data_IF_976531229371
#
_entry.id   IF_976531229371
#
_cell.length_a   1.000
_cell.length_b   1.000
_cell.length_c   1.000
_cell.angle_alpha   90.00
_cell.angle_beta   90.00
_cell.angle_gamma   90.00
#
_symmetry.space_group_name_H-M   'P 1'
#
loop_
_entity.id
_entity.type
_entity.pdbx_description
1 polymer ?
#
# COMPACT_ATOMS: atom_id res chain seq x y z
N UNK A 1 -16.06 1.28 -35.34
CA UNK A 1 -15.95 1.65 -33.68
C UNK A 1 -14.57 2.56 -33.37
N UNK A 2 -15.40 3.51 -32.57
CA UNK A 2 -13.88 4.42 -31.84
C UNK A 2 -14.23 4.02 -30.30
N UNK A 3 -12.80 3.65 -29.81
CA UNK A 3 -12.68 3.87 -28.72
C UNK A 3 -11.92 4.36 -27.74
N UNK A 4 -12.54 5.32 -26.86
CA UNK A 4 -11.79 6.61 -26.12
C UNK A 4 -11.51 6.30 -24.78
N UNK A 5 -10.46 6.73 -23.79
CA UNK A 5 -10.51 6.39 -22.31
C UNK A 5 -10.95 7.57 -21.77
N UNK A 6 -11.67 7.40 -21.08
CA UNK A 6 -12.64 8.98 -20.10
C UNK A 6 -11.38 9.75 -19.07
N UNK A 7 -11.11 11.03 -19.62
CA UNK A 7 -9.84 11.57 -18.74
C UNK A 7 -10.45 11.52 -17.65
N UNK A 8 -9.16 11.96 -16.48
CA UNK A 8 -9.16 12.27 -15.50
C UNK A 8 -10.36 13.31 -14.96
N UNK A 9 -9.91 14.45 -15.64
CA UNK A 9 -10.83 15.70 -15.64
C UNK A 9 -12.08 15.95 -16.03
N UNK A 10 -12.71 14.68 -16.88
CA UNK A 10 -13.74 14.60 -17.24
C UNK A 10 -14.98 14.83 -16.81
N UNK A 11 -15.95 15.76 -16.67
CA UNK A 11 -17.06 15.90 -15.68
C UNK A 11 -18.28 15.26 -16.57
N UNK A 12 -19.39 15.10 -15.86
CA UNK A 12 -20.64 14.64 -16.64
C UNK A 12 -21.29 15.81 -17.41
N UNK A 13 -21.62 14.91 -18.55
CA UNK A 13 -21.81 16.37 -20.07
C UNK A 13 -22.24 15.43 -21.17
N UNK A 14 -22.00 16.61 -22.26
CA UNK A 14 -22.44 15.35 -23.34
C UNK A 14 -21.15 15.09 -23.86
N UNK A 15 -21.21 14.04 -24.66
CA UNK A 15 -20.07 13.31 -25.46
C UNK A 15 -20.34 14.24 -26.84
N UNK A 16 -19.09 15.00 -27.36
CA UNK A 16 -19.20 15.45 -28.37
C UNK A 16 -17.97 14.55 -29.68
N UNK A 17 -18.49 14.91 -30.69
CA UNK A 17 -17.30 14.25 -31.60
C UNK A 17 -17.04 15.56 -32.71
N UNK A 18 -15.69 15.94 -32.74
CA UNK A 18 -15.60 16.94 -33.78
C UNK A 18 -14.61 16.42 -34.71
N UNK A 19 -15.14 16.39 -36.01
CA UNK A 19 -14.33 15.94 -37.04
C UNK A 19 -14.81 17.69 -37.93
N UNK A 20 -13.42 18.02 -38.45
CA UNK A 20 -13.28 19.45 -39.72
C UNK A 20 -13.93 20.35 -39.57
N UNK A 21 -13.59 20.99 -38.26
CA UNK A 21 -14.80 21.59 -37.72
C UNK A 21 -15.84 21.47 -37.70
N UNK A 22 -17.12 20.56 -37.88
CA UNK A 22 -18.36 20.07 -37.41
C UNK A 22 -18.00 19.46 -36.32
N UNK A 23 -19.58 19.56 -35.49
CA UNK A 23 -19.54 18.85 -34.66
C UNK A 23 -20.82 18.15 -33.84
N UNK A 24 -20.72 16.87 -33.53
CA UNK A 24 -21.98 16.37 -33.17
C UNK A 24 -21.88 15.63 -32.20
N UNK A 25 -22.94 15.87 -31.36
CA UNK A 25 -23.68 15.37 -30.16
C UNK A 25 -23.80 13.62 -30.74
N UNK A 26 -23.25 13.18 -28.70
CA UNK A 26 -23.13 11.51 -29.37
C UNK A 26 -24.20 11.19 -28.23
N UNK A 27 -23.96 11.80 -27.19
CA UNK A 27 -24.97 11.60 -25.85
C UNK A 27 -24.77 11.99 -24.94
N UNK A 28 -24.74 11.93 -23.62
CA UNK A 28 -24.38 12.19 -22.17
C UNK A 28 -23.74 11.06 -22.04
N UNK A 29 -22.62 11.40 -20.74
CA UNK A 29 -22.02 10.57 -20.09
C UNK A 29 -21.89 11.04 -18.42
N UNK A 30 -21.93 10.21 -17.80
CA UNK A 30 -21.97 9.91 -16.58
C UNK A 30 -20.78 10.14 -15.68
N UNK A 31 -19.85 10.79 -15.29
CA UNK A 31 -18.55 10.39 -14.43
C UNK A 31 -18.90 9.94 -13.35
N UNK A 32 -18.53 8.81 -12.98
CA UNK A 32 -18.54 8.53 -11.25
C UNK A 32 -16.92 8.58 -10.42
N UNK A 33 -17.17 9.03 -9.41
CA UNK A 33 -15.92 9.83 -8.71
C UNK A 33 -15.78 8.24 -8.17
N UNK A 34 -14.61 8.32 -7.46
CA UNK A 34 -14.21 7.50 -6.58
C UNK A 34 -14.79 7.74 -4.74
N UNK A 35 -15.55 6.59 -4.42
CA UNK A 35 -16.07 6.53 -3.29
C UNK A 35 -15.29 5.31 -2.34
N UNK A 36 -14.41 6.19 -1.23
CA UNK A 36 -14.24 4.70 -0.16
C UNK A 36 -15.61 4.99 1.00
N UNK A 37 -15.62 3.38 1.04
CA UNK A 37 -16.78 3.12 1.65
C UNK A 37 -16.19 2.55 3.24
N UNK A 38 -15.17 2.37 3.69
CA UNK A 38 -14.48 1.38 4.94
C UNK A 38 -12.90 1.35 4.70
N UNK A 39 -12.59 0.99 5.83
CA UNK A 39 -11.20 0.99 5.99
C UNK A 39 -11.35 -0.44 7.10
N UNK A 40 -10.47 -1.48 6.85
CA UNK A 40 -10.26 -2.76 7.62
C UNK A 40 -8.61 -2.73 8.14
N UNK A 41 -8.22 -3.12 9.13
CA UNK A 41 -8.27 -2.71 10.03
C UNK A 41 -8.66 -1.21 10.19
N UNK A 42 -8.86 -0.67 11.10
CA UNK A 42 -8.55 0.93 11.18
C UNK A 42 -7.52 1.52 11.91
N UNK A 43 -6.97 0.54 12.95
CA UNK A 43 -5.81 0.51 13.99
C UNK A 43 -5.74 -0.90 13.67
N UNK A 44 -3.91 -0.55 13.77
CA UNK A 44 -2.57 -1.62 13.45
C UNK A 44 -1.33 -1.46 13.49
N UNK A 45 -0.49 -2.38 14.22
CA UNK A 45 0.91 -2.44 14.02
C UNK A 45 1.56 -2.16 12.45
N UNK A 46 2.80 -1.72 12.58
CA UNK A 46 3.74 -1.23 11.01
C UNK A 46 3.20 -2.82 10.05
N UNK A 47 3.49 -3.04 8.99
CA UNK A 47 3.53 -4.17 8.35
C UNK A 47 2.15 -5.07 8.52
N UNK A 48 1.16 -4.60 8.75
CA UNK A 48 0.04 -4.69 8.71
C UNK A 48 -0.12 -4.62 7.46
N UNK A 49 -1.31 -5.36 6.30
CA UNK A 49 -2.26 -5.39 5.11
C UNK A 49 -3.31 -4.89 5.78
N UNK A 50 -4.12 -3.99 5.07
CA UNK A 50 -5.21 -2.85 5.52
C UNK A 50 -5.98 -3.30 4.31
N UNK A 51 -7.41 -3.23 3.99
CA UNK A 51 -8.43 -3.43 3.19
C UNK A 51 -8.79 -1.80 3.03
N UNK A 52 -9.08 -1.50 1.68
CA UNK A 52 -9.76 0.04 1.56
C UNK A 52 -10.76 -0.73 0.82
N UNK A 53 -12.11 -0.32 1.35
CA UNK A 53 -13.60 -0.83 0.28
C UNK A 53 -14.05 0.30 -0.55
N UNK A 54 -14.89 0.37 -1.39
CA UNK A 54 -15.12 1.41 -1.95
C UNK A 54 -16.17 1.03 -3.20
N UNK A 55 -15.93 2.25 -4.01
CA UNK A 55 -16.34 2.31 -5.59
C UNK A 55 -15.87 3.31 -6.71
N UNK A 56 -15.75 3.23 -7.63
CA UNK A 56 -14.97 3.90 -8.83
C UNK A 56 -13.53 3.84 -8.16
N UNK A 57 -12.60 3.30 -7.98
CA UNK A 57 -11.67 3.62 -7.88
C UNK A 57 -10.66 3.09 -9.00
N UNK A 58 -11.33 2.60 -10.32
CA UNK A 58 -10.67 2.68 -11.27
C UNK A 58 -10.00 1.53 -11.29
N UNK A 59 -9.11 0.71 -12.52
CA UNK A 59 -8.77 -0.75 -12.50
C UNK A 59 -7.40 0.00 -12.94
N UNK A 60 -6.28 -0.72 -12.26
CA UNK A 60 -5.12 -0.75 -12.78
C UNK A 60 -5.17 -1.17 -14.38
N UNK A 61 -4.83 -0.13 -14.92
CA UNK A 61 -4.63 -0.24 -16.71
C UNK A 61 -2.95 -0.47 -17.15
N UNK A 62 -2.30 -1.58 -17.05
CA UNK A 62 -1.37 -1.35 -18.17
C UNK A 62 -1.93 -2.09 -19.35
N UNK A 63 -2.08 -1.50 -20.40
CA UNK A 63 -2.44 -2.06 -21.57
C UNK A 63 -1.53 -3.53 -21.84
N UNK A 64 -2.38 -4.64 -21.43
CA UNK A 64 -1.66 -5.75 -21.84
C UNK A 64 -1.61 -6.99 -21.14
N UNK A 65 -2.29 -6.96 -19.95
CA UNK A 65 -1.71 -7.82 -18.93
C UNK A 65 -2.87 -8.23 -18.38
N UNK A 66 -2.47 -9.69 -18.02
CA UNK A 66 -3.40 -10.81 -17.38
C UNK A 66 -4.42 -10.23 -16.24
N UNK A 67 -5.24 -11.00 -15.68
CA UNK A 67 -6.19 -10.15 -14.57
C UNK A 67 -5.45 -10.59 -13.24
N UNK A 68 -4.28 -10.63 -13.00
CA UNK A 68 -3.13 -10.72 -11.73
C UNK A 68 -1.96 -9.81 -11.86
N UNK A 69 -2.56 -8.68 -11.68
CA UNK A 69 -1.31 -7.36 -12.67
C UNK A 69 -0.61 -7.15 -11.77
N UNK A 70 1.15 -7.06 -11.52
CA UNK A 70 1.90 -6.86 -10.94
C UNK A 70 1.99 -5.65 -11.31
N UNK A 71 1.33 -4.63 -10.10
CA UNK A 71 1.61 -3.31 -10.21
C UNK A 71 2.85 -2.89 -10.09
N UNK A 72 3.31 -2.73 -11.63
CA UNK A 72 4.27 -1.76 -11.65
C UNK A 72 4.47 -0.25 -11.39
N UNK A 73 4.73 -0.30 -9.97
CA UNK A 73 4.57 1.07 -9.27
C UNK A 73 5.63 2.06 -9.31
N UNK A 74 6.37 1.84 -10.51
CA UNK A 74 7.68 2.55 -11.42
C UNK A 74 7.13 3.78 -12.21
N UNK A 75 6.14 3.28 -12.60
CA UNK A 75 5.17 3.95 -13.88
C UNK A 75 3.76 3.82 -13.19
N UNK A 76 3.26 4.00 -11.95
CA UNK A 76 1.80 3.89 -11.22
C UNK A 76 2.14 5.43 -10.53
N UNK A 77 1.30 5.97 -10.67
CA UNK A 77 0.89 7.35 -10.33
C UNK A 77 -0.14 7.56 -9.22
N UNK A 78 -1.01 6.45 -8.96
CA UNK A 78 -1.39 6.06 -8.42
C UNK A 78 -1.16 5.64 -6.81
N UNK A 79 -1.39 6.37 -5.82
CA UNK A 79 -0.51 6.08 -4.60
C UNK A 79 -1.67 6.09 -3.44
N UNK A 80 -1.37 5.45 -2.27
CA UNK A 80 -2.41 5.74 -1.07
C UNK A 80 -1.39 6.00 0.18
N UNK A 81 -1.36 6.97 0.72
CA UNK A 81 -1.00 7.74 1.83
C UNK A 81 -2.10 7.01 3.17
N UNK A 82 -0.75 6.93 4.11
CA UNK A 82 -1.39 6.79 5.37
C UNK A 82 -0.48 7.90 6.77
N UNK A 83 -1.52 8.44 6.98
CA UNK A 83 -0.38 9.95 8.05
C UNK A 83 -0.12 10.48 7.05
N UNK A 84 -0.14 10.53 5.68
CA UNK A 84 1.10 11.58 4.69
C UNK A 84 2.04 10.82 4.41
N UNK A 85 1.98 9.59 4.56
CA UNK A 85 3.38 8.52 4.17
C UNK A 85 2.74 7.11 3.44
N UNK A 86 3.32 7.70 2.10
CA UNK A 86 3.45 6.28 1.25
C UNK A 86 3.04 5.15 1.03
N UNK A 87 1.82 4.14 1.45
CA UNK A 87 1.90 2.57 1.16
C UNK A 87 2.35 2.20 0.81
N UNK A 88 2.47 0.62 0.43
CA UNK A 88 2.63 -0.37 -0.44
C UNK A 88 1.26 -0.94 -0.69
N UNK A 89 0.86 -0.71 -2.03
CA UNK A 89 -0.39 -1.17 -2.79
C UNK A 89 0.30 -2.53 -3.38
N UNK A 90 -0.47 -3.48 -2.10
CA UNK A 90 -0.72 -4.76 -2.70
C UNK A 90 -1.69 -5.46 -3.82
N UNK A 91 -2.53 -4.69 -3.68
CA UNK A 91 -3.73 -4.71 -5.03
C UNK A 91 -4.50 -3.75 -4.84
N UNK A 92 -4.87 -3.44 -6.55
CA UNK A 92 -5.94 -2.57 -6.75
C UNK A 92 -6.95 -2.63 -7.51
N UNK A 93 -8.16 -2.95 -7.35
CA UNK A 93 -9.32 -3.09 -7.87
C UNK A 93 -10.30 -1.79 -7.98
N UNK A 94 -11.49 -2.09 -8.76
CA UNK A 94 -12.30 -1.55 -8.76
C UNK A 94 -13.10 -0.79 -7.85
N UNK A 95 -13.85 -1.91 -7.23
CA UNK A 95 -13.81 -1.86 -5.59
C UNK A 95 -13.28 -2.33 -4.02
N UNK A 96 -11.79 -2.18 -4.46
CA UNK A 96 -11.02 -2.71 -3.17
C UNK A 96 -9.87 -2.54 -3.31
N UNK A 97 -9.04 -1.50 -3.02
CA UNK A 97 -7.36 -1.50 -2.68
C UNK A 97 -7.12 -2.26 -1.04
N UNK A 98 -5.80 -3.04 -1.37
CA UNK A 98 -5.13 -3.86 -0.38
C UNK A 98 -3.64 -3.03 -0.23
N UNK A 99 -3.45 -2.50 0.63
CA UNK A 99 -1.76 -1.62 1.05
C UNK A 99 -1.39 -2.00 2.70
N UNK A 100 -0.29 -2.36 2.66
CA UNK A 100 0.78 -2.53 3.53
C UNK A 100 0.94 -1.10 4.32
N UNK A 101 0.52 -1.27 5.63
CA UNK A 101 0.82 -0.20 6.98
C UNK A 101 2.86 0.07 6.33
N UNK A 102 3.29 1.22 5.98
CA UNK A 102 4.83 0.98 6.11
C UNK A 102 5.72 1.07 7.19
N UNK A 103 6.77 1.36 7.34
CA UNK A 103 7.32 1.80 8.42
C UNK A 103 7.47 2.86 9.26
N UNK A 104 7.32 3.64 8.62
CA UNK A 104 7.25 5.59 8.57
C UNK A 104 6.04 5.98 8.86
N UNK A 105 4.80 4.67 8.97
CA UNK A 105 3.23 5.20 9.07
C UNK A 105 3.14 6.34 10.26
N UNK A 106 2.34 6.76 10.23
CA UNK A 106 2.18 7.54 11.37
C UNK A 106 0.12 7.57 11.30
N UNK A 107 -0.05 7.65 12.91
CA UNK A 107 -1.66 7.95 12.80
C UNK A 107 -1.84 8.90 12.02
N UNK A 108 -3.19 9.08 11.42
CA UNK A 108 -3.66 10.10 10.52
C UNK A 108 -4.75 9.39 9.25
N UNK A 109 -4.59 10.71 8.44
CA UNK A 109 -5.85 10.56 7.36
C UNK A 109 -5.35 9.21 6.93
N UNK A 110 -6.15 8.11 5.86
CA UNK A 110 -6.14 7.29 4.61
C UNK A 110 -6.40 8.21 3.80
N UNK A 111 -5.73 8.37 2.43
CA UNK A 111 -5.76 8.75 1.28
C UNK A 111 -5.68 8.06 -0.02
N UNK A 112 -6.43 7.68 -0.74
CA UNK A 112 -6.52 7.40 -2.18
C UNK A 112 -5.92 8.33 -3.45
N UNK A 113 -5.24 8.34 -3.81
CA UNK A 113 -4.66 9.21 -5.30
C UNK A 113 -4.43 8.75 -6.22
N UNK A 114 -5.33 9.01 -6.98
CA UNK A 114 -5.60 8.92 -8.30
C UNK A 114 -4.50 9.84 -9.32
N UNK A 115 -3.64 9.40 -10.11
CA UNK A 115 -3.27 10.59 -11.03
C UNK A 115 -3.25 9.87 -12.33
N UNK A 116 -3.55 10.46 -13.24
CA UNK A 116 -3.33 10.69 -14.79
C UNK A 116 -2.59 11.85 -15.52
N UNK A 117 -2.07 11.85 -16.58
CA UNK A 117 -1.22 12.29 -17.68
C UNK A 117 -2.79 13.18 -18.36
N UNK A 118 -3.13 14.28 -18.15
CA UNK A 118 -3.92 14.40 -19.32
C UNK A 118 -3.25 14.80 -20.69
N UNK A 119 -4.12 14.21 -21.78
CA UNK A 119 -3.62 14.48 -22.95
C UNK A 119 -3.49 15.75 -23.43
N UNK A 120 -2.45 16.28 -23.79
CA UNK A 120 -2.39 17.73 -24.89
C UNK A 120 -4.04 18.09 -25.72
N UNK A 121 -4.17 19.33 -25.80
CA UNK A 121 -5.08 19.16 -26.98
C UNK A 121 -4.98 19.06 -28.05
N UNK A 122 -3.42 19.03 -28.67
CA UNK A 122 -3.03 18.28 -30.04
C UNK A 122 -2.43 16.66 -30.19
N UNK A 123 -3.17 16.09 -29.36
CA UNK A 123 -2.93 14.60 -29.19
C UNK A 123 -1.78 14.11 -28.74
N UNK A 124 -1.14 14.78 -28.42
CA UNK A 124 0.19 14.60 -27.61
C UNK A 124 0.27 14.23 -26.22
N UNK A 125 1.21 13.07 -25.78
CA UNK A 125 1.32 12.57 -24.54
C UNK A 125 1.50 14.20 -23.63
N UNK A 126 1.28 14.15 -22.39
CA UNK A 126 1.49 14.54 -20.79
C UNK A 126 1.35 15.73 -20.89
N UNK A 127 0.22 16.50 -20.77
CA UNK A 127 -0.42 18.02 -19.84
C UNK A 127 0.14 17.73 -18.79
N UNK A 128 0.11 18.55 -18.10
CA UNK A 128 -0.13 18.86 -16.50
C UNK A 128 -0.74 17.60 -15.66
N UNK A 129 -0.10 17.11 -14.99
CA UNK A 129 -0.80 15.80 -13.94
C UNK A 129 -1.75 16.35 -13.24
N UNK A 130 -2.69 15.51 -13.43
CA UNK A 130 -4.02 15.75 -12.49
C UNK A 130 -3.77 14.38 -11.63
N UNK A 131 -4.14 14.71 -10.40
CA UNK A 131 -4.70 14.49 -8.89
C UNK A 131 -5.67 14.32 -8.65
N UNK A 132 -6.97 13.02 -8.23
CA UNK A 132 -7.45 13.10 -7.83
C UNK A 132 -8.16 12.22 -6.81
N UNK A 133 -7.91 13.00 -5.34
CA UNK A 133 -7.61 12.48 -3.95
C UNK A 133 -9.07 12.18 -3.50
N UNK A 134 -9.50 10.94 -3.03
CA UNK A 134 -10.43 10.28 -2.49
C UNK A 134 -9.95 9.76 -0.78
N UNK A 135 -10.64 10.38 0.24
CA UNK A 135 -10.30 10.18 1.84
C UNK A 135 -11.18 9.30 2.53
N UNK A 136 -10.43 7.94 2.34
CA UNK A 136 -11.14 6.74 3.16
C UNK A 136 -11.41 6.82 4.81
N UNK A 137 -10.43 7.23 5.19
CA UNK A 137 -10.72 7.78 6.99
C UNK A 137 -9.56 7.77 7.86
N UNK A 138 -9.39 7.73 9.14
CA UNK A 138 -8.42 7.88 10.16
C UNK A 138 -7.74 6.73 10.34
N UNK A 139 -6.74 6.26 10.13
CA UNK A 139 -6.03 5.20 10.39
C UNK A 139 -5.12 4.97 11.88
N UNK A 140 -5.48 4.70 12.83
CA UNK A 140 -4.43 4.25 14.37
C UNK A 140 -3.29 3.52 14.13
N UNK A 141 -1.78 4.16 14.25
CA UNK A 141 -0.83 3.23 14.60
C UNK A 141 -0.78 2.74 15.89
N UNK A 142 -0.68 1.19 15.77
CA UNK A 142 -0.57 0.76 16.81
C UNK A 142 1.13 0.64 17.33
N UNK A 143 1.27 1.14 18.37
CA UNK A 143 3.11 1.01 19.20
C UNK A 143 3.44 -0.09 19.39
N UNK A 144 4.29 -1.10 19.52
CA UNK A 144 4.34 -2.24 20.27
C UNK A 144 4.91 -2.10 22.10
N UNK A 145 4.25 -2.67 22.52
CA UNK A 145 3.81 -2.30 24.45
C UNK A 145 4.45 -3.67 24.96
N UNK A 146 5.65 -3.66 25.85
CA UNK A 146 5.84 -4.66 26.17
C UNK A 146 5.61 -4.78 27.77
N UNK A 147 4.56 -6.31 27.57
CA UNK A 147 4.37 -6.19 29.38
C UNK A 147 5.04 -6.94 30.48
N UNK A 148 5.79 -8.13 30.00
CA UNK A 148 6.81 -8.75 30.35
C UNK A 148 7.90 -10.25 29.97
N UNK A 149 8.51 -9.76 30.45
CA UNK A 149 9.49 -11.12 29.95
C UNK A 149 10.10 -12.17 30.39
N UNK A 150 10.20 -13.39 30.18
CA UNK A 150 10.73 -14.51 30.93
C UNK A 150 11.76 -15.49 30.37
N UNK A 151 12.66 -16.14 30.84
CA UNK A 151 13.44 -15.79 31.91
C UNK A 151 14.31 -14.60 31.71
N UNK A 152 14.36 -13.79 33.05
CA UNK A 152 14.94 -12.34 33.70
C UNK A 152 16.67 -12.59 33.23
N UNK A 153 17.05 -14.07 33.63
CA UNK A 153 18.13 -14.86 33.65
C UNK A 153 18.72 -15.87 33.18
N UNK A 154 19.84 -16.14 32.32
CA UNK A 154 19.92 -17.45 31.64
C UNK A 154 21.18 -17.46 30.96
N UNK A 155 21.25 -18.74 30.23
CA UNK A 155 22.55 -18.92 29.56
C UNK A 155 22.63 -18.45 28.45
N UNK A 156 23.30 -18.88 27.31
CA UNK A 156 23.18 -18.94 25.83
C UNK A 156 21.64 -19.52 25.17
N UNK A 157 21.85 -19.83 24.47
CA UNK A 157 20.63 -20.22 23.86
C UNK A 157 19.55 -20.80 24.26
N UNK A 158 19.24 -20.13 25.82
CA UNK A 158 18.31 -20.20 26.53
C UNK A 158 17.11 -19.14 25.69
N UNK A 159 15.60 -19.59 25.95
CA UNK A 159 14.63 -19.45 25.19
C UNK A 159 14.24 -17.85 25.97
N UNK A 160 13.64 -17.11 25.57
CA UNK A 160 13.52 -15.99 26.50
C UNK A 160 11.91 -15.69 25.32
N UNK A 161 10.67 -15.47 26.33
CA UNK A 161 9.69 -15.15 26.05
C UNK A 161 9.17 -13.70 26.11
N UNK A 162 8.91 -13.19 25.50
CA UNK A 162 8.26 -11.48 25.77
C UNK A 162 7.16 -11.51 25.02
N UNK A 163 6.28 -10.87 26.51
CA UNK A 163 4.56 -10.57 25.82
C UNK A 163 4.66 -9.56 26.44
N UNK A 164 3.39 -9.08 24.94
CA UNK A 164 2.99 -7.99 25.52
C UNK A 164 1.75 -7.67 24.17
N UNK A 165 1.72 -6.54 23.40
CA UNK A 165 0.91 -5.96 22.46
C UNK A 165 1.30 -5.19 20.94
N UNK A 166 0.38 -5.50 20.09
CA UNK A 166 1.00 -4.57 18.71
C UNK A 166 2.44 -4.81 18.35
N UNK A 167 2.79 -6.43 18.47
CA UNK A 167 4.23 -6.42 18.08
C UNK A 167 4.20 -6.50 16.47
N UNK A 168 2.88 -7.01 15.59
CA UNK A 168 2.76 -7.13 14.58
C UNK A 168 3.02 -8.24 13.72
N UNK A 169 3.48 -8.15 12.73
CA UNK A 169 3.62 -9.84 11.88
C UNK A 169 5.76 -9.58 11.81
N UNK A 170 5.79 -10.81 12.50
CA UNK A 170 8.01 -10.46 12.28
C UNK A 170 8.03 -10.65 10.61
N UNK A 171 8.95 -9.82 9.82
CA UNK A 171 9.43 -9.71 8.64
C UNK A 171 10.77 -10.34 8.98
N UNK A 172 10.76 -11.38 8.57
CA UNK A 172 12.46 -11.89 8.26
C UNK A 172 13.00 -11.03 6.98
N UNK A 173 13.77 -11.19 7.02
CA UNK A 173 14.54 -10.06 5.84
C UNK A 173 15.86 -11.60 5.07
N UNK A 174 15.94 -12.51 5.37
CA UNK A 174 16.44 -13.50 5.25
C UNK A 174 16.54 -14.95 4.17
N UNK A 175 14.81 -14.77 4.02
CA UNK A 175 14.19 -15.17 2.50
C UNK A 175 13.11 -13.92 1.59
N UNK A 176 13.67 -13.18 1.08
CA UNK A 176 12.56 -12.63 0.24
C UNK A 176 12.02 -13.58 -0.85
N UNK A 177 12.37 -14.65 -0.95
CA UNK A 177 11.84 -15.46 -2.15
C UNK A 177 10.96 -16.13 -1.65
N UNK A 178 10.15 -16.38 -0.58
CA UNK A 178 9.18 -17.44 0.24
C UNK A 178 7.78 -16.25 0.49
N UNK A 179 8.50 -14.93 0.99
CA UNK A 179 6.90 -14.23 1.14
C UNK A 179 6.28 -13.23 0.12
N UNK A 180 7.32 -13.11 -0.81
CA UNK A 180 6.94 -12.76 -2.12
C UNK A 180 7.63 -13.16 -2.94
N UNK A 181 7.48 -14.49 -3.85
CA UNK A 181 7.97 -14.85 -4.67
C UNK A 181 8.07 -14.28 -6.00
N UNK A 182 7.88 -13.19 -6.37
CA UNK A 182 7.48 -12.05 -7.13
C UNK A 182 8.63 -10.81 -6.89
N UNK A 183 8.41 -10.18 -7.79
CA UNK A 183 9.33 -9.50 -8.28
C UNK A 183 9.47 -7.75 -7.77
N UNK A 184 8.22 -7.68 -7.04
CA UNK A 184 7.29 -6.96 -6.04
C UNK A 184 8.32 -6.36 -5.37
N UNK A 185 8.81 -7.15 -4.34
CA UNK A 185 9.68 -6.86 -3.00
C UNK A 185 11.03 -6.27 -3.72
N UNK A 186 11.51 -6.39 -4.42
CA UNK A 186 12.72 -6.10 -4.97
C UNK A 186 12.82 -4.70 -5.31
N UNK A 187 11.39 -4.19 -5.72
CA UNK A 187 10.91 -2.91 -6.67
C UNK A 187 10.53 -1.58 -5.32
N UNK A 188 9.96 -2.75 -4.40
CA UNK A 188 9.59 -1.63 -3.40
C UNK A 188 10.24 -1.35 -2.17
N UNK A 189 11.69 -2.49 -2.30
CA UNK A 189 12.16 -2.19 -1.17
C UNK A 189 13.15 -0.94 -1.32
N UNK A 190 13.44 0.05 -2.87
CA UNK A 190 13.84 1.37 -2.37
C UNK A 190 12.93 2.43 -1.43
N UNK A 191 11.17 1.80 -1.95
CA UNK A 191 10.36 3.18 -1.22
C UNK A 191 10.44 2.88 0.21
N UNK A 192 10.41 1.72 0.56
CA UNK A 192 10.48 1.82 1.98
C UNK A 192 11.72 2.04 3.01
N UNK A 193 12.99 2.43 2.03
CA UNK A 193 14.08 2.63 2.88
C UNK A 193 14.62 1.52 3.45
N UNK A 194 16.16 1.62 3.42
CA UNK A 194 17.16 0.35 3.66
C UNK A 194 16.93 -0.04 5.14
N UNK A 195 15.43 0.36 5.71
CA UNK A 195 15.65 0.09 7.02
C UNK A 195 14.53 -0.87 7.45
N UNK A 196 14.17 -1.23 6.06
CA UNK A 196 12.48 -2.19 6.13
C UNK A 196 12.64 -3.49 6.57
N UNK A 197 14.42 -3.74 6.72
CA UNK A 197 14.34 -5.30 6.86
C UNK A 197 14.70 -6.05 8.51
N UNK A 198 14.68 -4.83 9.66
CA UNK A 198 14.71 -4.90 10.17
C UNK A 198 13.86 -5.81 12.17
N UNK A 199 13.19 -6.40 11.23
CA UNK A 199 12.25 -6.79 13.16
C UNK A 199 13.31 -7.50 13.65
N UNK A 200 14.08 -7.40 14.56
CA UNK A 200 14.61 -8.08 15.61
C UNK A 200 14.27 -8.05 17.19
N UNK A 201 14.99 -8.71 18.12
CA UNK A 201 15.38 -8.62 19.57
C UNK A 201 16.99 -8.56 19.88
N UNK A 202 17.37 -7.30 20.47
CA UNK A 202 18.60 -7.34 20.42
C UNK A 202 19.03 -7.81 22.03
N UNK A 203 20.33 -8.60 22.33
CA UNK A 203 20.23 -8.54 24.00
C UNK A 203 21.44 -7.75 23.80
N UNK A 204 21.80 -6.67 24.32
CA UNK A 204 23.41 -5.55 24.66
C UNK A 204 23.39 -5.52 23.03
N UNK A 205 22.48 -5.38 21.90
CA UNK A 205 22.85 -4.81 20.25
C UNK A 205 23.32 -6.47 19.68
N UNK A 206 23.04 -7.46 20.26
CA UNK A 206 23.49 -8.56 19.31
C UNK A 206 22.37 -8.95 18.96
N UNK A 207 21.94 -9.25 18.10
CA UNK A 207 20.44 -9.98 17.47
C UNK A 207 20.56 -11.39 17.98
N UNK A 208 19.15 -11.12 18.32
CA UNK A 208 19.01 -13.32 19.05
C UNK A 208 18.11 -13.77 17.96
N UNK A 209 18.04 -14.98 18.18
CA UNK A 209 17.22 -15.64 16.77
C UNK A 209 15.64 -16.32 17.25
N UNK A 210 14.76 -15.37 16.48
CA UNK A 210 13.65 -15.49 16.35
C UNK A 210 12.95 -16.78 16.13
N UNK A 211 12.79 -17.37 17.14
CA UNK A 211 11.63 -18.87 16.61
C UNK A 211 10.28 -18.64 16.78
N UNK A 212 9.64 -17.40 17.45
CA UNK A 212 8.10 -17.53 17.17
C UNK A 212 8.01 -15.65 17.38
N UNK A 213 7.09 -15.78 16.32
CA UNK A 213 6.42 -13.46 16.55
C UNK A 213 4.82 -14.21 16.64
N UNK A 214 4.46 -13.53 17.49
CA UNK A 214 2.90 -13.24 17.04
C UNK A 214 2.58 -12.05 18.00
N UNK A 215 1.33 -11.46 17.30
CA UNK A 215 0.99 -9.78 17.79
C UNK A 215 1.12 -9.77 19.23
N UNK A 216 1.51 -10.51 19.62
CA UNK A 216 1.28 -10.72 21.44
C UNK A 216 1.98 -11.42 22.06
N UNK A 217 3.15 -12.12 21.54
CA UNK A 217 4.30 -13.28 22.42
C UNK A 217 4.98 -13.12 20.98
N UNK A 218 6.36 -12.84 21.77
CA UNK A 218 7.87 -12.54 20.41
C UNK A 218 8.46 -14.27 21.97
N UNK A 219 9.22 -15.00 21.06
CA UNK A 219 10.39 -16.31 21.48
C UNK A 219 11.51 -16.44 20.83
N UNK A 220 12.25 -15.41 21.58
CA UNK A 220 13.74 -15.57 20.82
C UNK A 220 14.99 -16.38 21.77
N UNK A 221 15.74 -16.73 21.24
CA UNK A 221 16.74 -17.59 21.78
C UNK A 221 18.61 -16.76 21.83
N UNK A 222 18.16 -16.47 23.21
CA UNK A 222 19.62 -15.35 23.58
C UNK A 222 20.84 -16.23 22.39
N UNK A 223 21.76 -15.39 21.78
CA UNK A 223 22.73 -15.16 20.78
C UNK A 223 23.66 -15.95 21.29
N UNK A 224 24.60 -16.37 20.81
CA UNK A 224 26.31 -16.27 20.93
C UNK A 224 26.83 -15.07 20.76
N UNK A 225 27.45 -15.09 20.82
CA UNK A 225 29.08 -13.79 20.68
C UNK A 225 29.81 -14.26 19.64
#
# INVERSE_FOLDING_TARGET
>A
TIVVHVPLDAQTGPVVMKRNGQERAIGTYTVQTPQATGLTPAEAPIGTLLKITGENFGFYSEAGSTPFNYIDFSLSENTVEIGGVQAIVYRWGHDRIDVWVPFSAKSGPVVVKRAANAPKPDGTCCADKKVLETQVGNFTLVTPKIDSYSPTTGGLDEVVTIKGSGFGKFLKTAEPSKLITDSVYARVAPVLGENVSRTEVLFNGVGAIVQSWTDNEIKVRVPHR
#
